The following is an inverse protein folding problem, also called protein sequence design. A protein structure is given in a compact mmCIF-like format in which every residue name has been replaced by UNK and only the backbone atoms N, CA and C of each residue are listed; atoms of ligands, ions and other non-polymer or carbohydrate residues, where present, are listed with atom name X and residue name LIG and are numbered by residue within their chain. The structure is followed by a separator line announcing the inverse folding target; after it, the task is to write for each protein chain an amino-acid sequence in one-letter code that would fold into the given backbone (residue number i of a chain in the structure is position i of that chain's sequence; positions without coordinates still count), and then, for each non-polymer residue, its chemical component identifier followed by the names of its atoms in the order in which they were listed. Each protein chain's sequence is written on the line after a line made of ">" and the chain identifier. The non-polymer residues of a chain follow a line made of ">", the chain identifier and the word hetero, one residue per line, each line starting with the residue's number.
data_IF_042605705818
#
_entry.id   IF_042605705818
#
_cell.length_a   1.000
_cell.length_b   1.000
_cell.length_c   1.000
_cell.angle_alpha   90.00
_cell.angle_beta   90.00
_cell.angle_gamma   90.00
#
_symmetry.space_group_name_H-M   'P 1'
#
loop_
_entity.id
_entity.type
_entity.pdbx_description
1 polymer ?
#
# COMPACT_ATOMS: atom_id res chain seq x y z
N UNK A 1 26.99 -4.63 29.42
CA UNK A 1 26.10 -3.96 28.70
C UNK A 1 26.13 -2.50 28.60
N UNK A 2 26.34 -1.46 27.95
CA UNK A 2 26.66 -0.34 27.80
C UNK A 2 24.65 0.11 27.31
N UNK A 3 23.97 0.62 28.78
CA UNK A 3 23.08 1.39 28.42
C UNK A 3 23.11 2.56 27.55
N UNK A 4 23.01 2.24 26.33
CA UNK A 4 22.75 3.65 24.96
C UNK A 4 21.90 4.67 25.97
N UNK A 5 21.85 5.89 26.84
CA UNK A 5 21.28 6.48 26.53
C UNK A 5 20.13 7.09 26.06
N UNK A 6 19.78 7.63 26.84
CA UNK A 6 18.14 8.63 25.54
C UNK A 6 18.87 9.69 25.01
N UNK A 7 18.47 10.06 24.18
CA UNK A 7 18.68 11.60 24.14
C UNK A 7 18.50 12.56 24.92
N UNK A 8 19.52 12.62 25.85
CA UNK A 8 19.20 13.53 26.76
C UNK A 8 18.57 15.49 26.87
N UNK A 9 18.03 15.73 27.23
CA UNK A 9 17.40 17.13 27.11
C UNK A 9 18.28 17.96 26.53
N UNK A 10 19.62 17.94 27.06
CA UNK A 10 20.75 18.87 27.01
C UNK A 10 21.35 18.60 24.98
N UNK A 11 21.08 17.66 24.78
CA UNK A 11 21.05 17.16 22.85
C UNK A 11 20.42 17.75 22.30
N UNK A 12 19.18 18.14 22.86
CA UNK A 12 17.42 18.82 21.77
C UNK A 12 18.24 20.10 22.09
N UNK A 13 18.83 21.04 23.10
CA UNK A 13 18.83 21.84 23.48
C UNK A 13 20.04 22.16 22.40
N UNK A 14 21.37 21.40 22.03
CA UNK A 14 22.27 21.52 21.21
C UNK A 14 22.08 21.71 20.01
N UNK A 15 21.06 20.64 19.63
CA UNK A 15 20.10 20.70 18.26
C UNK A 15 19.16 21.71 17.87
N UNK A 16 18.87 22.56 19.01
CA UNK A 16 17.96 23.46 18.33
C UNK A 16 18.88 24.85 17.97
N UNK A 17 20.20 24.98 18.76
CA UNK A 17 21.18 25.85 18.26
C UNK A 17 21.48 25.49 17.00
N UNK A 18 21.88 24.66 16.36
CA UNK A 18 22.46 24.18 15.66
C UNK A 18 21.28 24.17 14.34
N UNK A 19 20.48 24.37 14.69
CA UNK A 19 19.01 24.38 13.71
C UNK A 19 19.04 25.61 13.22
N UNK A 20 18.80 26.93 14.01
CA UNK A 20 18.61 27.91 13.97
C UNK A 20 20.16 28.77 13.57
N UNK A 21 20.26 29.26 12.40
CA UNK A 21 21.05 30.65 11.94
C UNK A 21 21.09 31.54 13.21
N UNK A 22 19.27 32.25 13.44
CA UNK A 22 19.35 33.37 14.52
C UNK A 22 19.20 32.88 15.38
N UNK A 23 19.98 33.60 16.66
CA UNK A 23 20.87 34.21 18.14
C UNK A 23 18.73 34.59 18.95
N UNK A 24 18.29 34.87 18.12
CA UNK A 24 17.08 35.42 18.71
C UNK A 24 16.07 34.54 19.24
N UNK A 25 15.24 35.22 20.11
CA UNK A 25 14.28 33.92 21.08
C UNK A 25 13.56 33.51 20.17
N UNK A 26 12.55 34.28 19.13
CA UNK A 26 11.90 34.16 18.09
C UNK A 26 12.76 32.91 16.97
N UNK A 27 13.87 32.87 16.41
CA UNK A 27 14.23 31.40 15.97
C UNK A 27 14.58 30.41 16.46
N UNK A 28 15.27 30.83 17.91
CA UNK A 28 14.90 29.39 18.75
C UNK A 28 13.90 28.53 19.39
N UNK A 29 12.79 29.66 19.40
CA UNK A 29 11.31 28.90 19.57
C UNK A 29 10.77 28.35 18.27
N UNK A 30 10.96 28.62 17.18
CA UNK A 30 10.63 27.79 15.73
C UNK A 30 11.71 27.02 15.70
N UNK A 31 12.90 26.89 15.97
CA UNK A 31 13.83 25.75 15.52
C UNK A 31 13.49 24.73 16.89
N UNK A 32 13.27 24.65 18.40
CA UNK A 32 12.44 23.86 18.76
C UNK A 32 11.16 23.55 18.79
N UNK A 33 10.20 23.98 18.27
CA UNK A 33 8.47 23.62 17.77
C UNK A 33 9.19 22.47 16.59
N UNK A 34 9.77 22.73 15.61
CA UNK A 34 10.24 22.50 14.49
C UNK A 34 11.03 20.30 15.07
N UNK A 35 11.74 20.77 15.70
CA UNK A 35 12.31 19.95 16.18
C UNK A 35 11.49 18.84 17.51
N UNK A 36 10.25 19.65 17.91
CA UNK A 36 9.54 18.67 18.74
C UNK A 36 8.45 17.85 17.82
N UNK A 37 8.13 18.92 16.66
CA UNK A 37 7.29 18.31 15.60
C UNK A 37 7.83 16.73 15.29
N UNK A 38 9.01 17.07 14.68
CA UNK A 38 9.85 15.61 14.20
C UNK A 38 9.73 15.09 14.86
N UNK A 39 9.87 14.92 16.31
CA UNK A 39 10.18 14.20 16.98
C UNK A 39 8.68 13.37 17.96
N UNK A 40 7.53 14.04 17.96
CA UNK A 40 6.42 13.55 17.60
C UNK A 40 5.76 12.94 16.51
N UNK A 41 6.11 13.37 15.66
CA UNK A 41 5.91 12.46 14.08
C UNK A 41 6.92 11.32 14.17
N UNK A 42 8.00 11.01 14.60
CA UNK A 42 9.00 9.56 15.06
C UNK A 42 8.35 8.90 15.77
N UNK A 43 7.45 9.46 16.56
CA UNK A 43 7.11 8.36 17.83
C UNK A 43 5.67 8.32 17.19
N UNK A 44 5.05 8.76 16.75
CA UNK A 44 4.29 8.45 15.60
C UNK A 44 4.26 7.31 15.13
N UNK A 45 4.91 7.20 14.00
CA UNK A 45 5.50 5.75 13.02
C UNK A 45 5.79 4.71 13.85
N UNK A 46 6.45 5.14 14.85
CA UNK A 46 6.97 3.93 15.60
C UNK A 46 5.76 3.35 16.38
N UNK A 47 4.84 4.25 16.84
CA UNK A 47 3.17 3.19 17.69
C UNK A 47 2.92 2.52 16.20
N UNK A 48 2.20 3.40 14.92
CA UNK A 48 2.23 2.73 13.91
C UNK A 48 2.58 1.17 13.27
N UNK A 49 3.82 1.76 13.39
CA UNK A 49 4.33 -0.05 13.17
C UNK A 49 4.08 -0.87 14.11
N UNK A 50 4.12 -0.93 15.18
CA UNK A 50 3.90 -1.69 16.30
C UNK A 50 2.72 -1.86 16.72
N UNK A 51 1.99 -1.05 15.87
CA UNK A 51 0.44 -1.56 16.21
C UNK A 51 0.03 -2.03 15.10
N UNK A 52 0.49 -2.15 13.77
CA UNK A 52 0.15 -3.08 12.52
C UNK A 52 0.62 -3.85 12.64
N UNK A 53 1.89 -4.45 13.55
CA UNK A 53 2.43 -5.82 13.81
C UNK A 53 1.81 -6.61 14.94
N UNK A 54 1.02 -5.86 16.13
CA UNK A 54 0.08 -6.32 16.87
C UNK A 54 -1.04 -6.68 16.47
N UNK A 55 -1.77 -6.08 15.62
CA UNK A 55 -2.53 -6.70 14.78
C UNK A 55 -2.20 -7.59 14.21
N UNK A 56 -1.55 -7.41 13.05
CA UNK A 56 -0.67 -9.07 12.28
C UNK A 56 -0.86 -10.24 13.46
N UNK A 57 -0.33 -10.05 14.91
CA UNK A 57 -0.58 -10.87 15.66
C UNK A 57 -1.41 -11.89 16.10
N UNK A 58 -2.63 -10.62 15.91
CA UNK A 58 -4.09 -11.22 16.54
C UNK A 58 -4.29 -10.57 17.40
N UNK A 59 -3.52 -9.69 18.27
CA UNK A 59 -4.22 -8.48 19.25
C UNK A 59 -5.36 -7.77 18.68
N UNK A 60 -6.07 -7.89 19.88
CA UNK A 60 -7.76 -6.69 19.93
C UNK A 60 -7.43 -5.51 19.85
N UNK A 61 -8.24 -4.71 19.70
CA UNK A 61 -8.00 -3.33 19.34
C UNK A 61 -8.60 -2.93 20.85
N UNK A 62 -9.07 -3.79 21.68
CA UNK A 62 -9.40 -3.30 22.86
C UNK A 62 -8.21 -3.75 23.84
N UNK A 63 -7.31 -4.98 23.40
CA UNK A 63 -6.10 -5.00 24.23
C UNK A 63 -4.88 -3.84 24.05
N UNK A 64 -4.74 -3.32 22.55
CA UNK A 64 -3.96 -2.62 22.00
C UNK A 64 -4.25 -1.23 22.83
N UNK A 65 -5.52 -1.05 22.90
CA UNK A 65 -6.20 0.49 23.54
C UNK A 65 -6.11 0.41 25.03
N UNK A 66 -5.93 -1.01 25.82
CA UNK A 66 -5.61 -1.15 27.20
C UNK A 66 -3.99 -0.70 27.59
N UNK A 67 -2.99 -1.04 26.68
CA UNK A 67 -1.37 -0.72 26.51
C UNK A 67 -1.15 -0.02 26.27
N UNK A 68 -1.77 1.14 25.18
CA UNK A 68 -1.58 2.57 25.16
C UNK A 68 -2.38 3.75 25.79
N UNK A 69 -3.25 2.85 26.79
CA UNK A 69 -3.69 4.04 27.90
C UNK A 69 -4.96 4.61 27.26
N UNK A 70 -5.22 3.83 26.03
CA UNK A 70 -6.38 4.65 25.29
C UNK A 70 -7.46 4.07 25.50
N UNK A 71 -8.65 4.44 25.07
CA UNK A 71 -10.28 4.13 24.69
C UNK A 71 -10.24 2.76 23.45
N UNK A 72 -10.55 1.87 23.45
CA UNK A 72 -10.61 0.89 21.92
C UNK A 72 -11.12 1.84 20.83
N UNK A 73 -11.68 2.84 21.06
CA UNK A 73 -12.70 3.84 19.67
C UNK A 73 -11.44 4.76 19.41
N UNK A 74 -10.48 5.03 20.42
CA UNK A 74 -9.57 5.67 20.45
C UNK A 74 -8.35 5.22 19.24
N UNK A 75 -7.98 4.41 19.99
CA UNK A 75 -6.97 3.59 19.19
C UNK A 75 -8.26 2.77 17.78
N UNK A 76 -8.77 2.50 17.72
CA UNK A 76 -9.54 2.59 16.07
C UNK A 76 -9.37 3.33 15.08
N UNK A 77 -9.78 4.53 15.88
CA UNK A 77 -9.86 6.17 15.12
C UNK A 77 -8.40 6.18 14.77
N UNK A 78 -7.14 5.97 15.43
CA UNK A 78 -6.17 6.46 14.71
C UNK A 78 -5.36 5.64 14.43
N UNK A 79 -5.26 4.33 14.35
CA UNK A 79 -4.49 2.91 13.85
C UNK A 79 -5.60 2.21 12.64
N UNK A 80 -6.70 2.14 12.69
CA UNK A 80 -7.19 1.37 12.01
C UNK A 80 -7.75 1.51 10.41
N UNK A 81 -6.98 2.94 9.96
CA UNK A 81 -7.17 3.42 8.88
C UNK A 81 -5.75 3.71 8.52
N UNK A 82 -4.81 3.19 7.44
CA UNK A 82 -3.30 4.78 7.30
C UNK A 82 -4.20 5.28 5.75
N UNK A 83 -3.82 6.18 5.38
CA UNK A 83 -3.59 6.80 4.34
C UNK A 83 -2.26 6.31 4.11
N UNK A 84 -2.02 5.86 2.81
CA UNK A 84 -0.84 5.47 2.00
C UNK A 84 0.34 6.32 1.64
N UNK A 85 0.66 6.79 2.80
CA UNK A 85 2.36 7.69 2.60
C UNK A 85 3.15 6.56 3.01
N UNK A 86 4.04 6.68 2.03
CA UNK A 86 5.20 5.52 2.05
C UNK A 86 5.50 4.73 3.24
N UNK A 87 5.10 3.47 3.25
CA UNK A 87 5.89 2.47 4.50
C UNK A 87 6.98 1.88 3.51
N UNK A 88 7.79 1.86 2.83
CA UNK A 88 8.89 0.94 3.14
C UNK A 88 9.55 0.91 4.43
N UNK A 89 10.10 -0.25 4.75
CA UNK A 89 10.36 -0.61 5.95
C UNK A 89 11.49 0.33 5.79
N UNK A 90 11.84 1.30 7.32
CA UNK A 90 12.35 2.06 7.70
C UNK A 90 14.10 1.84 7.35
N UNK A 91 14.05 1.05 6.58
CA UNK A 91 16.07 0.69 6.54
C UNK A 91 16.13 0.54 4.82
N UNK A 92 14.96 0.27 3.77
CA UNK A 92 15.26 -0.08 2.61
C UNK A 92 14.77 1.23 2.03
N UNK A 93 15.97 1.59 1.32
CA UNK A 93 16.37 2.96 0.19
C UNK A 93 15.48 2.34 -1.00
N UNK A 94 14.72 3.57 -1.83
CA UNK A 94 14.77 2.91 -3.20
C UNK A 94 16.05 3.33 -4.01
N UNK A 95 16.09 2.48 -5.34
CA UNK A 95 17.31 3.21 -6.22
C UNK A 95 16.78 4.34 -7.32
N UNK A 96 17.35 4.69 -7.25
CA UNK A 96 17.38 6.12 -8.12
C UNK A 96 16.71 6.20 -9.45
N UNK A 97 16.76 4.95 -9.92
CA UNK A 97 15.88 4.26 -11.24
C UNK A 97 14.50 3.76 -10.80
N UNK A 98 14.44 2.89 -9.65
CA UNK A 98 13.45 3.02 -9.14
C UNK A 98 12.17 4.30 -8.59
N UNK A 99 13.15 5.01 -7.92
CA UNK A 99 12.27 6.02 -7.73
C UNK A 99 11.42 6.98 -8.92
N UNK A 100 12.03 7.10 -10.29
CA UNK A 100 11.73 7.81 -11.47
C UNK A 100 10.59 6.52 -12.03
N UNK A 101 11.02 5.71 -11.81
CA UNK A 101 9.49 4.66 -12.23
C UNK A 101 8.33 4.95 -11.34
N UNK A 102 8.51 5.10 -9.99
CA UNK A 102 6.98 5.33 -9.14
C UNK A 102 6.65 6.58 -10.02
N UNK A 103 7.66 8.04 -9.79
CA UNK A 103 7.50 9.33 -10.38
C UNK A 103 6.51 9.07 -11.76
N UNK A 104 6.63 7.86 -12.67
CA UNK A 104 6.27 8.33 -13.82
C UNK A 104 4.88 7.48 -13.47
N UNK A 105 5.09 6.30 -12.83
CA UNK A 105 3.80 5.80 -12.67
C UNK A 105 2.33 6.69 -12.26
N UNK A 106 3.31 7.67 -11.13
CA UNK A 106 2.36 8.99 -10.64
C UNK A 106 1.92 9.88 -11.73
N UNK A 107 2.17 10.01 -12.44
CA UNK A 107 2.04 10.84 -13.64
C UNK A 107 1.09 9.76 -14.95
N UNK A 108 1.25 8.63 -15.23
CA UNK A 108 0.31 7.82 -15.71
C UNK A 108 -1.58 7.72 -14.99
N UNK A 109 -1.13 7.25 -13.67
CA UNK A 109 -2.43 7.41 -12.53
C UNK A 109 -3.06 9.06 -12.74
N UNK A 110 -2.20 9.90 -13.08
CA UNK A 110 -3.02 11.47 -12.82
C UNK A 110 -3.51 11.62 -14.62
N UNK A 111 -2.60 11.32 -15.48
CA UNK A 111 -3.26 11.78 -16.85
C UNK A 111 -4.53 10.84 -16.87
N UNK A 112 -4.62 9.31 -16.46
CA UNK A 112 -5.77 8.46 -16.74
C UNK A 112 -6.88 9.17 -15.65
N UNK A 113 -6.25 10.40 -14.81
CA UNK A 113 -7.73 10.75 -13.92
C UNK A 113 -8.21 9.33 -12.91
N UNK A 114 -7.05 8.74 -12.58
CA UNK A 114 -7.49 7.68 -11.67
C UNK A 114 -7.49 8.37 -10.27
N UNK A 115 -8.11 8.01 -9.52
CA UNK A 115 -7.61 7.83 -7.87
C UNK A 115 -6.92 7.36 -7.24
N UNK A 116 -6.38 6.44 -7.65
CA UNK A 116 -5.48 5.61 -6.97
C UNK A 116 -4.52 5.59 -7.76
N UNK A 117 -3.33 5.23 -7.26
CA UNK A 117 -2.13 4.88 -8.19
C UNK A 117 -1.89 3.23 -8.21
N UNK A 118 -2.57 2.56 -9.20
CA UNK A 118 -2.62 1.27 -8.85
C UNK A 118 -1.24 0.29 -9.17
N UNK A 119 -1.13 -1.24 -9.04
CA UNK A 119 -0.47 -2.11 -9.67
C UNK A 119 0.04 -2.24 -11.17
N UNK A 120 -1.07 -1.24 -11.83
CA UNK A 120 -1.12 -1.71 -13.21
C UNK A 120 -0.21 -0.22 -13.47
N UNK A 121 -0.47 0.36 -13.02
CA UNK A 121 0.53 2.21 -13.17
C UNK A 121 1.76 2.26 -12.68
N UNK A 122 2.00 1.00 -11.66
CA UNK A 122 3.37 0.78 -11.35
C UNK A 122 4.19 0.00 -12.40
N UNK A 123 3.22 -0.45 -12.64
CA UNK A 123 4.05 -1.97 -14.08
C UNK A 123 4.06 -1.02 -15.21
N UNK A 124 2.96 0.12 -15.58
CA UNK A 124 3.65 0.89 -16.69
C UNK A 124 5.03 1.92 -16.37
N UNK A 125 5.00 2.35 -15.07
CA UNK A 125 6.24 3.16 -15.12
C UNK A 125 7.33 2.35 -14.89
N UNK A 126 7.49 0.98 -14.58
CA UNK A 126 8.36 0.37 -14.36
C UNK A 126 9.43 0.57 -16.08
N UNK A 127 8.59 0.45 -17.42
CA UNK A 127 8.80 0.63 -18.51
C UNK A 127 10.14 1.72 -18.41
N UNK A 128 9.74 2.82 -18.01
CA UNK A 128 10.51 3.86 -18.03
C UNK A 128 12.52 3.75 -17.70
N UNK A 129 13.07 3.20 -17.11
CA UNK A 129 14.19 2.55 -16.53
C UNK A 129 14.62 1.20 -16.17
N UNK A 130 15.78 0.66 -16.14
CA UNK A 130 16.45 0.20 -15.34
C UNK A 130 16.14 -1.76 -15.94
N UNK A 131 16.34 -2.22 -14.65
CA UNK A 131 16.27 -4.10 -14.82
C UNK A 131 14.98 -4.50 -15.53
N UNK A 132 13.85 -3.89 -14.84
CA UNK A 132 12.39 -4.52 -15.03
C UNK A 132 11.93 -4.27 -16.32
N UNK A 133 12.37 -2.82 -17.28
CA UNK A 133 12.22 -2.33 -18.26
C UNK A 133 12.73 -3.48 -19.45
N UNK A 134 14.45 -3.20 -18.82
CA UNK A 134 14.89 -4.86 -20.13
C UNK A 134 13.98 -5.82 -20.25
N UNK A 135 14.06 -6.02 -19.48
CA UNK A 135 13.06 -7.94 -19.18
C UNK A 135 11.67 -7.73 -19.70
N UNK A 136 11.31 -6.76 -19.63
CA UNK A 136 9.44 -6.84 -20.20
C UNK A 136 9.93 -6.25 -21.36
N UNK A 137 11.19 -5.65 -21.99
CA UNK A 137 10.87 -5.42 -23.23
C UNK A 137 11.49 -6.63 -24.54
N UNK A 138 12.57 -7.05 -23.77
CA UNK A 138 13.15 -8.52 -24.17
C UNK A 138 11.56 -9.62 -24.23
N UNK A 139 10.43 -10.05 -23.17
CA UNK A 139 9.78 -10.26 -23.57
C UNK A 139 8.56 -9.71 -24.36
N UNK A 140 8.49 -8.36 -25.33
CA UNK A 140 7.62 -7.64 -26.13
C UNK A 140 6.88 -6.58 -25.38
N UNK A 141 7.11 -7.04 -24.19
CA UNK A 141 5.72 -5.86 -23.73
C UNK A 141 6.50 -4.51 -23.89
N UNK A 142 5.94 -3.57 -24.12
CA UNK A 142 5.67 -2.15 -24.47
C UNK A 142 4.86 -1.01 -23.56
N UNK A 143 5.18 -0.29 -23.21
CA UNK A 143 4.41 0.71 -22.55
C UNK A 143 3.12 1.34 -22.52
N UNK A 144 3.09 1.55 -24.00
CA UNK A 144 1.69 1.46 -24.85
C UNK A 144 0.38 0.47 -24.72
N UNK A 145 1.00 -0.89 -24.77
CA UNK A 145 0.35 -2.27 -24.89
C UNK A 145 0.05 -2.60 -23.52
N UNK A 146 0.55 -2.31 -22.34
CA UNK A 146 0.47 -1.72 -21.03
C UNK A 146 -0.61 -0.90 -20.71
N UNK A 147 -0.98 0.14 -21.34
CA UNK A 147 -1.65 1.26 -20.95
C UNK A 147 -2.97 0.97 -21.73
N UNK A 148 -2.60 0.12 -22.68
CA UNK A 148 -4.17 0.08 -23.52
C UNK A 148 -4.91 -1.11 -22.66
N UNK A 149 -3.96 -2.27 -22.61
CA UNK A 149 -4.65 -3.29 -21.49
C UNK A 149 -5.48 -3.08 -20.45
N UNK A 150 -4.47 -1.66 -20.02
CA UNK A 150 -5.26 -1.22 -18.40
C UNK A 150 -6.39 -0.74 -18.61
N UNK A 151 -6.60 -0.03 -19.86
CA UNK A 151 -7.61 0.65 -19.96
C UNK A 151 -8.59 -0.28 -20.49
N UNK A 152 -8.66 -1.06 -21.11
CA UNK A 152 -9.57 -1.95 -21.82
C UNK A 152 -9.90 -3.23 -20.59
N UNK A 153 -8.99 -3.08 -18.97
CA UNK A 153 -9.56 -4.14 -18.32
C UNK A 153 -10.26 -3.44 -17.14
N UNK A 154 -9.74 -2.09 -16.58
CA UNK A 154 -10.26 -1.40 -15.90
C UNK A 154 -10.84 -0.15 -16.07
N UNK A 155 -11.36 0.31 -17.66
CA UNK A 155 -11.97 1.13 -17.51
C UNK A 155 -10.85 2.35 -18.34
N UNK A 156 -11.52 3.15 -19.12
CA UNK A 156 -10.79 3.93 -20.37
C UNK A 156 -10.49 5.38 -19.37
N UNK A 157 -9.38 6.12 -19.82
CA UNK A 157 -9.30 7.47 -18.67
C UNK A 157 -10.52 7.88 -18.76
N UNK A 158 -10.02 9.09 -17.36
CA UNK A 158 -11.27 9.55 -17.33
C UNK A 158 -11.24 11.00 -18.45
N UNK A 159 -12.02 11.97 -18.59
CA UNK A 159 -12.42 12.70 -20.01
C UNK A 159 -11.28 14.06 -19.88
N UNK A 160 -11.07 14.26 -17.90
CA UNK A 160 -10.23 14.98 -17.58
C UNK A 160 -8.38 14.55 -17.29
N UNK A 161 -7.34 14.77 -16.48
CA UNK A 161 -6.55 14.49 -16.07
C UNK A 161 -6.75 14.83 -14.74
N UNK A 162 -6.17 14.11 -13.98
CA UNK A 162 -6.29 14.49 -12.36
C UNK A 162 -5.57 15.66 -12.37
N UNK A 163 -5.93 16.68 -11.00
CA UNK A 163 -5.10 17.77 -11.16
C UNK A 163 -3.92 17.45 -9.96
N UNK A 164 -3.81 16.64 -8.79
CA UNK A 164 -2.61 16.08 -8.15
C UNK A 164 -2.15 14.28 -8.66
N UNK A 165 -0.81 14.00 -8.23
CA UNK A 165 -0.69 12.76 -8.22
C UNK A 165 -1.39 12.10 -6.96
N UNK A 166 -2.45 11.17 -7.56
CA UNK A 166 -3.31 10.35 -6.69
C UNK A 166 -2.48 9.47 -5.74
N UNK A 167 -2.91 9.14 -4.58
CA UNK A 167 -2.53 8.31 -3.26
C UNK A 167 -2.07 6.85 -4.11
N UNK A 168 -1.16 6.36 -3.49
CA UNK A 168 -0.64 4.60 -4.09
C UNK A 168 -2.29 3.96 -3.40
N UNK A 169 -2.69 2.69 -4.15
CA UNK A 169 -3.86 2.06 -3.87
C UNK A 169 -3.06 0.83 -2.77
N UNK A 170 -3.81 0.67 -1.83
CA UNK A 170 -3.50 -0.26 -0.83
C UNK A 170 -3.03 -1.92 -1.60
N UNK A 171 -3.00 -2.20 -3.22
CA UNK A 171 -2.44 -3.44 -3.45
C UNK A 171 -1.02 -2.81 -3.92
N UNK A 172 -0.57 -1.51 -4.55
CA UNK A 172 -0.02 -0.87 -4.95
C UNK A 172 1.71 -0.80 -3.78
N UNK A 173 0.94 -0.31 -2.44
CA UNK A 173 1.78 0.20 -1.04
C UNK A 173 2.48 -1.59 -0.38
N UNK A 174 1.48 -2.58 -0.77
CA UNK A 174 1.45 -4.09 -0.43
C UNK A 174 2.84 -4.41 -1.44
N UNK A 175 2.18 -3.94 -2.82
CA UNK A 175 4.01 -4.24 -3.53
C UNK A 175 5.27 -3.76 -3.48
N UNK A 176 5.11 -2.67 -3.42
CA UNK A 176 6.34 -1.81 -2.52
C UNK A 176 6.92 -2.67 -1.30
N UNK A 177 6.24 -2.69 -0.47
CA UNK A 177 6.65 -3.34 0.93
C UNK A 177 7.32 -4.78 0.57
N UNK A 178 6.21 -5.59 -0.15
CA UNK A 178 7.06 -7.11 -0.38
C UNK A 178 8.50 -7.31 -1.22
N UNK A 179 8.33 -5.88 -2.20
CA UNK A 179 9.45 -5.65 -2.86
C UNK A 179 10.50 -5.45 -1.90
N UNK A 180 10.39 -4.72 -0.74
CA UNK A 180 11.24 -3.99 0.12
C UNK A 180 11.76 -5.19 0.98
N UNK A 181 10.71 -6.29 1.50
CA UNK A 181 11.38 -7.51 2.42
C UNK A 181 11.95 -8.33 1.29
N UNK A 182 12.17 -8.44 0.14
CA UNK A 182 12.72 -9.18 -0.86
C UNK A 182 14.18 -8.73 -0.73
N UNK A 183 13.98 -7.37 -1.26
CA UNK A 183 15.48 -6.65 -1.17
C UNK A 183 16.00 -6.71 0.11
N UNK A 184 15.56 -6.90 1.29
CA UNK A 184 16.13 -7.24 2.63
C UNK A 184 16.58 -8.16 2.53
N UNK A 185 16.03 -9.34 2.29
CA UNK A 185 16.10 -10.72 1.98
C UNK A 185 17.56 -11.36 1.41
N UNK A 186 17.72 -10.86 -0.12
CA UNK A 186 18.87 -10.39 -0.51
C UNK A 186 20.03 -9.38 -0.27
N UNK A 187 20.23 -8.54 0.50
CA UNK A 187 20.57 -7.88 1.09
C UNK A 187 22.40 -8.53 1.67
N UNK A 188 23.68 -8.10 1.75
CA UNK A 188 24.78 -8.69 1.99
C UNK A 188 24.47 -7.76 3.57
N UNK A 189 25.47 -8.16 4.54
CA UNK A 189 25.10 -8.28 6.38
C UNK A 189 25.86 -6.06 6.22
N UNK A 190 26.54 -5.17 5.40
CA UNK A 190 26.63 -4.21 5.91
C UNK A 190 26.55 -3.40 5.01
N UNK A 191 25.25 -3.45 4.26
CA UNK A 191 24.75 -2.29 3.52
C UNK A 191 23.14 -2.44 3.89
N UNK A 192 22.22 -1.29 4.06
CA UNK A 192 21.50 -1.16 3.74
C UNK A 192 20.13 -1.69 2.31
N UNK A 193 19.11 -2.31 2.96
CA UNK A 193 18.65 -2.69 1.29
C UNK A 193 18.36 -1.95 0.61
N UNK A 194 18.51 -2.21 -0.93
CA UNK A 194 18.20 -1.45 -1.52
C UNK A 194 17.04 -1.75 -2.73
N UNK A 195 16.01 -1.28 -2.91
CA UNK A 195 14.87 -1.56 -3.22
C UNK A 195 14.91 -1.13 -4.76
N UNK A 196 15.13 -1.77 -5.77
CA UNK A 196 15.21 -2.27 -7.47
C UNK A 196 14.38 -2.45 -8.31
N UNK A 197 14.48 -2.22 -9.52
CA UNK A 197 12.86 -2.36 -10.45
C UNK A 197 12.67 -3.62 -10.40
N UNK A 198 13.93 -4.58 -10.79
CA UNK A 198 13.29 -5.97 -10.69
C UNK A 198 12.68 -6.64 -9.18
N UNK A 199 13.18 -6.22 -8.29
CA UNK A 199 12.53 -6.60 -7.12
C UNK A 199 10.86 -5.87 -6.50
N UNK A 200 10.91 -4.88 -7.25
CA UNK A 200 8.97 -4.29 -7.82
C UNK A 200 8.53 -5.14 -8.92
N UNK A 201 8.78 -5.73 -9.80
CA UNK A 201 8.62 -6.14 -11.17
C UNK A 201 8.27 -7.78 -10.06
N UNK A 202 9.15 -8.24 -9.35
CA UNK A 202 8.49 -9.69 -9.16
C UNK A 202 7.27 -9.43 -8.31
N UNK A 203 7.22 -8.83 -7.69
CA UNK A 203 6.10 -8.27 -6.57
C UNK A 203 4.94 -8.62 -7.51
N UNK A 204 4.74 -7.33 -8.33
CA UNK A 204 3.46 -7.29 -9.69
C UNK A 204 3.62 -8.14 -10.37
N UNK A 205 4.53 -8.87 -11.18
CA UNK A 205 3.93 -9.95 -11.72
C UNK A 205 4.04 -10.66 -11.49
N UNK A 206 4.29 -11.79 -10.15
CA UNK A 206 4.17 -13.03 -9.35
C UNK A 206 2.89 -13.06 -8.42
N UNK A 207 2.38 -12.04 -7.83
CA UNK A 207 0.77 -11.82 -7.53
C UNK A 207 -0.15 -12.51 -8.24
N UNK A 208 -0.79 -13.70 -8.46
CA UNK A 208 -1.84 -13.89 -9.30
C UNK A 208 -3.40 -12.85 -9.10
N UNK A 209 -2.89 -12.06 -7.81
CA UNK A 209 -4.08 -11.20 -7.44
C UNK A 209 -4.10 -9.87 -7.99
N UNK A 210 -3.22 -9.55 -8.35
CA UNK A 210 -2.97 -8.29 -8.70
C UNK A 210 -3.40 -7.26 -10.19
N UNK A 211 -3.79 -6.29 -10.45
CA UNK A 211 -3.67 -5.62 -11.24
C UNK A 211 -2.62 -5.76 -12.67
N UNK A 212 -1.80 -5.25 -12.20
CA UNK A 212 -0.39 -5.78 -12.92
C UNK A 212 -0.27 -7.12 -13.55
N UNK A 213 -0.45 -8.17 -12.50
CA UNK A 213 -0.62 -9.46 -13.50
C UNK A 213 -1.83 -9.92 -14.22
N UNK A 214 -3.03 -9.00 -14.17
CA UNK A 214 -3.35 -9.03 -15.02
C UNK A 214 -3.77 -8.80 -16.48
N UNK A 215 -2.77 -7.64 -16.22
CA UNK A 215 -2.13 -6.72 -17.29
C UNK A 215 -1.38 -7.93 -18.51
N UNK A 216 -0.61 -8.20 -17.40
CA UNK A 216 0.99 -9.69 -18.37
C UNK A 216 -0.27 -10.43 -18.73
N UNK A 217 -1.47 -11.21 -17.93
CA UNK A 217 -2.31 -12.09 -18.69
C UNK A 217 -2.94 -11.76 -20.20
N UNK A 218 -3.52 -10.86 -20.04
CA UNK A 218 -4.12 -10.27 -21.37
C UNK A 218 -3.15 -9.98 -22.13
N UNK A 219 -2.17 -9.72 -21.94
CA UNK A 219 -1.09 -9.42 -22.80
C UNK A 219 -0.42 -10.73 -23.55
N UNK A 220 -0.93 -11.67 -22.64
CA UNK A 220 -0.59 -13.17 -23.11
C UNK A 220 1.38 -13.73 -22.49
N UNK A 221 1.73 -12.67 -21.66
CA UNK A 221 3.24 -13.00 -21.45
C UNK A 221 3.18 -13.88 -20.36
N UNK A 222 4.33 -14.51 -21.11
CA UNK A 222 4.57 -15.88 -20.09
C UNK A 222 5.26 -15.20 -19.03
N UNK A 223 4.63 -15.70 -17.78
CA UNK A 223 5.16 -15.56 -16.45
C UNK A 223 6.03 -16.32 -15.98
N UNK A 224 6.27 -17.65 -16.43
CA UNK A 224 7.24 -18.44 -16.39
C UNK A 224 8.63 -18.04 -16.97
N UNK A 225 8.62 -17.07 -17.90
CA UNK A 225 9.63 -16.62 -18.44
C UNK A 225 9.75 -15.09 -17.64
N UNK A 226 8.94 -14.58 -17.61
CA UNK A 226 9.25 -13.72 -15.97
C UNK A 226 9.82 -13.81 -15.08
N UNK A 227 9.56 -14.86 -14.59
CA UNK A 227 10.54 -15.79 -13.53
C UNK A 227 12.07 -16.29 -13.82
N UNK A 228 12.19 -16.68 -14.73
CA UNK A 228 12.97 -16.84 -15.33
C UNK A 228 14.59 -15.94 -15.64
N UNK A 229 13.58 -14.95 -16.20
CA UNK A 229 14.48 -13.62 -16.44
C UNK A 229 14.81 -12.67 -15.26
N UNK A 230 13.85 -12.99 -14.06
CA UNK A 230 14.19 -12.26 -12.55
C UNK A 230 15.55 -13.20 -11.79
N UNK A 231 15.39 -14.58 -12.07
CA UNK A 231 16.52 -15.31 -11.63
C UNK A 231 18.04 -15.23 -11.92
N UNK A 232 17.93 -14.34 -12.87
CA UNK A 232 19.25 -13.85 -12.99
C UNK A 232 20.13 -12.69 -11.98
N UNK A 233 18.66 -11.62 -11.93
CA UNK A 233 18.96 -10.61 -10.87
C UNK A 233 18.94 -10.48 -9.82
N UNK A 234 17.59 -11.50 -8.70
CA UNK A 234 17.81 -11.36 -7.79
C UNK A 234 17.10 -12.80 -7.31
N UNK A 235 17.12 -12.87 -5.90
CA UNK A 235 16.74 -14.85 -5.69
C UNK A 235 15.40 -14.45 -5.03
N UNK A 236 14.20 -14.43 -6.03
CA UNK A 236 12.76 -13.88 -5.24
C UNK A 236 12.96 -15.24 -4.34
N UNK A 237 13.15 -14.94 -3.23
CA UNK A 237 12.64 -15.21 -1.94
C UNK A 237 10.88 -15.12 -1.83
N UNK A 238 10.39 -16.03 -1.98
CA UNK A 238 9.00 -15.96 -1.69
C UNK A 238 8.63 -15.28 -0.18
N UNK A 239 8.42 -13.78 -0.53
CA UNK A 239 7.38 -13.48 0.78
C UNK A 239 6.59 -14.05 0.27
N UNK A 240 6.54 -15.10 0.93
CA UNK A 240 4.77 -15.55 1.14
C UNK A 240 4.22 -15.05 1.46
N UNK A 241 3.14 -15.21 0.33
CA UNK A 241 1.62 -13.87 0.66
C UNK A 241 1.53 -14.66 2.04
N UNK A 242 1.56 -13.57 2.73
CA UNK A 242 0.95 -14.09 3.94
C UNK A 242 -0.04 -13.84 3.65
N UNK A 243 -0.58 -15.37 3.86
CA UNK A 243 -1.94 -15.91 3.80
C UNK A 243 -3.58 -14.97 4.17
N UNK A 244 -3.35 -13.39 4.28
CA UNK A 244 -4.12 -12.79 5.09
C UNK A 244 -5.27 -12.23 3.90
N UNK A 245 -5.17 -12.19 2.02
CA UNK A 245 -6.11 -12.45 1.64
C UNK A 245 -6.92 -14.17 1.42
N UNK A 246 -6.07 -15.04 1.60
CA UNK A 246 -6.73 -16.71 1.37
C UNK A 246 -7.28 -16.40 3.10
N UNK A 247 -7.13 -15.22 3.87
CA UNK A 247 -8.10 -15.84 5.16
C UNK A 247 -8.97 -14.51 4.60
N UNK A 248 -10.00 -15.00 3.68
CA UNK A 248 -11.29 -14.84 3.67
C UNK A 248 -11.70 -13.91 5.34
N UNK A 249 -11.49 -12.76 5.05
CA UNK A 249 -12.41 -12.57 6.75
C UNK A 249 -13.29 -13.18 6.83
N UNK A 250 -13.28 -13.84 8.26
CA UNK A 250 -14.56 -14.68 8.78
C UNK A 250 -16.24 -13.97 8.32
N UNK A 251 -17.02 -14.28 6.95
CA UNK A 251 -18.09 -14.10 6.64
C UNK A 251 -18.48 -13.01 8.01
N UNK A 252 -18.64 -11.61 7.39
CA UNK A 252 -19.41 -11.08 8.67
C UNK A 252 -20.93 -11.52 8.62
N UNK A 253 -20.60 -11.96 10.30
CA UNK A 253 -21.50 -12.82 10.51
C UNK A 253 -23.28 -12.19 10.39
N UNK A 254 -23.61 -12.03 9.13
CA UNK A 254 -24.81 -10.34 8.97
C UNK A 254 -24.62 -9.88 7.63
N UNK A 255 -26.16 -9.68 7.33
CA UNK A 255 -26.17 -8.54 5.67
C UNK A 255 -25.19 -7.46 6.12
N UNK A 256 -24.56 -7.06 5.23
CA UNK A 256 -24.04 -6.22 5.10
C UNK A 256 -25.06 -4.41 4.62
N UNK A 257 -26.01 -4.93 4.34
CA UNK A 257 -26.71 -3.71 4.37
C UNK A 257 -27.49 -3.67 5.57
N UNK A 258 -28.18 -4.30 6.47
CA UNK A 258 -29.25 -4.39 7.46
C UNK A 258 -28.33 -4.46 8.92
N UNK A 259 -27.34 -5.20 8.67
CA UNK A 259 -26.74 -5.75 9.80
C UNK A 259 -26.61 -6.79 10.57
N UNK A 260 -28.21 -7.17 10.21
CA UNK A 260 -28.48 -8.61 11.06
C UNK A 260 -27.92 -10.04 11.05
N UNK A 261 -27.49 -10.78 11.68
CA UNK A 261 -26.31 -11.61 11.90
C UNK A 261 -27.42 -12.75 11.34
N UNK A 262 -26.24 -14.26 10.69
CA UNK A 262 -26.71 -14.76 10.82
C UNK A 262 -27.41 -16.14 11.22
N UNK A 263 -28.28 -15.61 12.54
CA UNK A 263 -29.09 -16.31 13.18
C UNK A 263 -30.49 -14.88 13.54
N UNK A 264 -29.88 -13.81 12.68
CA UNK A 264 -31.13 -13.38 12.65
C UNK A 264 -32.28 -13.24 11.09
N UNK A 265 -31.54 -14.22 10.66
CA UNK A 265 -32.33 -13.88 8.99
C UNK A 265 -32.42 -15.59 8.54
N UNK A 266 -33.21 -15.68 7.91
CA UNK A 266 -33.34 -16.94 7.47
C UNK A 266 -32.71 -17.37 6.56
N UNK A 267 -32.29 -16.27 5.14
CA UNK A 267 -31.04 -16.66 3.90
C UNK A 267 -30.13 -15.29 4.05
N UNK A 268 -28.67 -16.09 4.09
CA UNK A 268 -27.29 -15.26 3.55
C UNK A 268 -27.20 -15.81 2.38
N UNK A 269 -26.95 -14.49 1.28
CA UNK A 269 -26.17 -14.83 0.27
C UNK A 269 -24.71 -14.31 0.34
N UNK A 270 -23.31 -14.83 -0.05
CA UNK A 270 -22.28 -14.42 -0.03
C UNK A 270 -22.08 -13.83 -1.15
N UNK A 271 -21.70 -12.65 -1.14
CA UNK A 271 -20.51 -12.37 -2.63
C UNK A 271 -19.34 -11.73 -2.01
N UNK A 272 -18.18 -11.44 -2.89
CA UNK A 272 -16.82 -11.23 -2.66
C UNK A 272 -17.01 -9.66 -1.93
N UNK A 273 -16.66 -10.39 -0.47
CA UNK A 273 -16.43 -9.00 0.61
C UNK A 273 -17.84 -8.74 1.26
N UNK A 274 -18.69 -9.52 0.95
CA UNK A 274 -20.24 -8.48 1.33
C UNK A 274 -21.10 -9.80 0.97
N UNK A 275 -22.28 -9.68 2.21
CA UNK A 275 -23.29 -10.68 2.31
C UNK A 275 -24.46 -9.93 2.29
N UNK A 276 -25.76 -10.35 1.82
CA UNK A 276 -26.94 -9.71 1.75
C UNK A 276 -27.94 -10.93 2.39
N UNK A 277 -28.46 -10.69 3.19
CA UNK A 277 -29.66 -11.39 3.37
C UNK A 277 -31.70 -11.00 2.47
N UNK A 278 -32.21 -12.57 2.54
CA UNK A 278 -33.26 -12.30 1.67
C UNK A 278 -34.28 -10.96 1.78
N UNK A 279 -34.33 -10.57 3.44
CA UNK A 279 -34.95 -9.14 3.39
C UNK A 279 -34.69 -8.04 2.52
N UNK A 280 -33.28 -7.83 2.54
CA UNK A 280 -32.83 -6.99 1.82
C UNK A 280 -32.58 -7.20 0.68
N UNK A 281 -32.78 -8.36 0.10
CA UNK A 281 -32.73 -8.39 -1.91
C UNK A 281 -34.36 -8.35 -1.96
N UNK A 282 -35.29 -8.81 -1.20
CA UNK A 282 -36.52 -8.38 -1.21
C UNK A 282 -37.03 -6.68 -1.23
N UNK A 283 -36.27 -6.12 -0.93
CA UNK A 283 -36.60 -4.26 -0.09
C UNK A 283 -35.86 -3.56 -1.19
N UNK A 284 -34.71 -3.95 -1.83
CA UNK A 284 -34.18 -3.67 -3.13
C UNK A 284 -34.76 -3.83 -4.67
N UNK A 285 -35.34 -5.27 -4.39
CA UNK A 285 -35.93 -5.33 -5.66
C UNK A 285 -37.56 -4.31 -5.79
N UNK A 286 -38.26 -4.35 -4.45
CA UNK A 286 -38.94 -3.20 -4.28
C UNK A 286 -39.21 -1.58 -4.73
N UNK A 287 -37.55 -1.47 -4.28
CA UNK A 287 -37.45 -0.09 -4.80
C UNK A 287 -37.05 0.05 -6.41
N UNK A 288 -36.32 -1.33 -6.50
CA UNK A 288 -36.07 -1.09 -8.53
C UNK A 288 -37.62 -1.03 -9.00
N UNK A 289 -38.47 -1.89 -8.76
CA UNK A 289 -39.77 -2.23 -9.28
C UNK A 289 -40.44 -0.43 -9.03
N UNK A 290 -40.44 0.54 -7.80
CA UNK A 290 -41.12 1.41 -7.45
C UNK A 290 -40.38 2.89 -8.59
N UNK A 291 -38.82 2.41 -9.09
CA UNK A 291 -38.62 3.73 -10.03
C UNK A 291 -38.61 2.95 -11.41
N UNK A 292 -39.47 2.21 -11.58
CA UNK A 292 -39.86 1.82 -13.15
C UNK A 292 -40.66 3.22 -13.26
N UNK A 293 -40.38 3.94 -14.07
CA UNK A 293 -41.78 5.05 -14.81
C UNK A 293 -42.78 4.09 -15.92
N UNK A 294 -43.72 4.43 -15.42
CA UNK A 294 -45.21 3.66 -16.25
C UNK A 294 -44.60 3.89 -17.72
N UNK A 295 -44.63 2.93 -18.69
CA UNK A 295 -44.79 2.86 -20.14
C UNK A 295 -46.12 3.67 -20.29
#
# INVERSE_FOLDING_TARGET
>A
MASESPMGFDQLVAQVHHRTASADAAGLLDAAAAISADQAADADRLLDHFVTHARGTGMSWTDIGARLGVSKQAARQRFAAPAPTSVLPFSARLAPRLQTCLDQAGHEARTDGSAEIGTQHLLAGLLAEGVAAAILERLGVHADAIRDSSHRLFGPPADTPGDQIPPMSTEATCALDAAAHNAAANASDNAPPEVRTEHLLAMLALDPGSRARRVLNDLRVDIAAIKGELQCHITVNPTRPARWWKRRPPARQGCSFCGRTTSDVDQLVNGPGVAICGACVALAREILESRQPAL
#
